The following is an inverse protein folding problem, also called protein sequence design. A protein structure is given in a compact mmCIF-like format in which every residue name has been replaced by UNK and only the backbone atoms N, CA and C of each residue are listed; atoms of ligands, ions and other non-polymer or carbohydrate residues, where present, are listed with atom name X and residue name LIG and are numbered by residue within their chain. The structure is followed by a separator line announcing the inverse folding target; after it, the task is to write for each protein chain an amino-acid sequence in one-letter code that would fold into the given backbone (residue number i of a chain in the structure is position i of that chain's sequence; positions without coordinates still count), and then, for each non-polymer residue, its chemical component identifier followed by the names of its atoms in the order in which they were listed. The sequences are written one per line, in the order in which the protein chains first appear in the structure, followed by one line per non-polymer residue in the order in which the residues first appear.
data_IF_863214975641
#
_entry.id   IF_863214975641
#
_cell.length_a   1.000
_cell.length_b   1.000
_cell.length_c   1.000
_cell.angle_alpha   90.00
_cell.angle_beta   90.00
_cell.angle_gamma   90.00
#
_symmetry.space_group_name_H-M   'P 1'
#
loop_
_entity.id
_entity.type
_entity.pdbx_description
1 polymer ?
#
# COMPACT_ATOMS: atom_id res chain seq x y z
N UNK A 1 7.98 22.28 -11.36
CA UNK A 1 7.07 21.77 -11.49
C UNK A 1 7.32 20.74 -12.56
N UNK A 2 7.99 19.38 -11.62
CA UNK A 2 8.28 18.67 -12.51
C UNK A 2 7.62 17.50 -13.23
N UNK A 3 7.48 18.11 -14.41
CA UNK A 3 6.93 16.53 -15.30
C UNK A 3 7.23 15.19 -15.10
N UNK A 4 8.37 14.96 -14.70
CA UNK A 4 8.92 13.89 -14.40
C UNK A 4 8.50 12.94 -12.98
N UNK A 5 7.67 14.04 -12.02
CA UNK A 5 7.04 13.21 -10.90
C UNK A 5 5.57 12.75 -11.24
N UNK A 6 5.04 13.37 -12.42
CA UNK A 6 3.99 13.28 -12.45
C UNK A 6 3.52 12.35 -13.44
N UNK A 7 4.60 11.69 -13.86
CA UNK A 7 4.80 10.84 -14.98
C UNK A 7 5.44 9.41 -14.36
N UNK A 8 5.87 9.23 -13.18
CA UNK A 8 6.19 8.44 -12.36
C UNK A 8 4.62 7.90 -11.69
N UNK A 9 3.75 8.80 -11.11
CA UNK A 9 2.46 8.13 -10.71
C UNK A 9 1.27 7.88 -11.65
N UNK A 10 1.90 7.84 -13.22
CA UNK A 10 1.39 7.79 -13.71
C UNK A 10 1.49 6.46 -14.45
N UNK A 11 2.97 5.69 -14.61
CA UNK A 11 3.29 4.86 -14.76
C UNK A 11 3.39 3.48 -14.27
N UNK A 12 3.28 4.00 -13.11
CA UNK A 12 3.24 2.63 -11.98
C UNK A 12 2.15 1.77 -11.59
N UNK A 13 0.89 2.59 -11.84
CA UNK A 13 -0.08 2.31 -11.90
C UNK A 13 -0.97 1.49 -12.91
N UNK A 14 -0.43 1.75 -14.22
CA UNK A 14 -0.85 1.82 -15.34
C UNK A 14 -0.38 0.25 -15.87
N UNK A 15 0.74 -0.20 -15.33
CA UNK A 15 1.56 -1.40 -15.61
C UNK A 15 0.76 -2.38 -14.70
N UNK A 16 0.49 -2.30 -13.50
CA UNK A 16 -0.33 -2.81 -12.41
C UNK A 16 -1.69 -3.22 -12.86
N UNK A 17 -2.73 -2.29 -13.61
CA UNK A 17 -4.21 -2.90 -13.72
C UNK A 17 -3.79 -3.69 -15.08
N UNK A 18 -2.79 -3.68 -15.87
CA UNK A 18 -2.78 -4.46 -17.32
C UNK A 18 -2.25 -5.89 -16.91
N UNK A 19 -0.91 -5.66 -15.31
CA UNK A 19 -0.62 -7.57 -15.35
C UNK A 19 -1.86 -7.93 -14.35
N UNK A 20 -2.59 -7.17 -13.91
CA UNK A 20 -4.02 -7.60 -13.06
C UNK A 20 -4.84 -8.60 -14.01
N UNK A 21 -5.51 -7.70 -14.63
CA UNK A 21 -5.91 -8.34 -15.83
C UNK A 21 -5.36 -9.69 -16.56
N UNK A 22 -4.04 -9.83 -16.58
CA UNK A 22 -3.40 -10.48 -17.26
C UNK A 22 -2.97 -12.04 -16.42
N UNK A 23 -2.57 -11.48 -15.38
CA UNK A 23 -2.58 -12.66 -14.20
C UNK A 23 -3.38 -12.73 -13.70
N UNK A 24 -4.10 -12.89 -13.23
CA UNK A 24 -5.42 -12.66 -12.13
C UNK A 24 -5.48 -14.28 -12.41
N UNK A 25 -5.82 -15.39 -11.05
CA UNK A 25 -5.48 -14.49 -9.80
C UNK A 25 -4.40 -14.57 -9.28
N UNK A 26 -3.35 -15.05 -10.14
CA UNK A 26 -1.71 -15.35 -9.85
C UNK A 26 -0.71 -14.44 -8.98
N UNK A 27 -1.39 -12.74 -9.21
CA UNK A 27 -0.97 -11.80 -8.60
C UNK A 27 -1.47 -11.36 -7.63
N UNK A 28 -2.66 -11.71 -7.07
CA UNK A 28 -3.51 -11.46 -6.36
C UNK A 28 -5.02 -11.60 -6.05
N UNK A 29 -6.10 -11.87 -5.00
CA UNK A 29 -7.44 -11.77 -4.55
C UNK A 29 -8.03 -10.21 -5.24
N UNK A 30 -8.94 -10.31 -4.65
CA UNK A 30 -9.99 -8.82 -5.00
C UNK A 30 -9.55 -7.99 -3.89
N UNK A 31 -8.75 -8.58 -3.39
CA UNK A 31 -8.24 -7.26 -2.16
C UNK A 31 -7.53 -6.57 -3.26
N UNK A 32 -6.93 -6.90 -4.17
CA UNK A 32 -5.42 -6.16 -4.56
C UNK A 32 -6.62 -5.55 -5.87
N UNK A 33 -7.39 -5.93 -6.88
CA UNK A 33 -7.66 -5.12 -7.41
C UNK A 33 -8.67 -3.71 -6.79
N UNK A 34 -9.02 -3.99 -5.55
CA UNK A 34 -10.06 -2.85 -4.38
C UNK A 34 -9.12 -1.74 -4.29
N UNK A 35 -7.70 -2.51 -3.43
CA UNK A 35 -6.84 -1.76 -3.74
C UNK A 35 -6.24 -0.71 -4.30
N UNK A 36 -5.85 -1.25 -5.45
CA UNK A 36 -5.35 -0.46 -6.43
C UNK A 36 -6.12 0.47 -7.63
N UNK A 37 -7.41 -0.16 -7.59
CA UNK A 37 -8.44 0.68 -7.66
C UNK A 37 -9.07 1.68 -7.23
N UNK A 38 -9.13 1.98 -5.73
CA UNK A 38 -9.31 2.99 -4.87
C UNK A 38 -8.08 3.96 -4.76
N UNK A 39 -6.74 3.52 -4.66
CA UNK A 39 -5.55 4.46 -5.12
C UNK A 39 -5.41 5.03 -6.18
N UNK A 40 -6.09 4.43 -7.45
CA UNK A 40 -5.47 5.02 -8.58
C UNK A 40 -6.83 6.35 -8.56
N UNK A 41 -7.92 6.30 -8.18
CA UNK A 41 -8.66 7.16 -8.08
C UNK A 41 -8.67 8.37 -7.65
N UNK A 42 -8.07 8.12 -6.31
CA UNK A 42 -7.98 8.83 -5.31
C UNK A 42 -6.36 9.89 -5.96
N UNK A 43 -5.47 9.18 -6.71
CA UNK A 43 -4.90 9.37 -7.47
C UNK A 43 -4.84 10.65 -8.20
N UNK A 44 -6.00 10.01 -9.16
CA UNK A 44 -6.44 10.79 -10.56
C UNK A 44 -7.21 12.35 -9.62
N UNK A 45 -7.57 12.27 -9.23
CA UNK A 45 -8.91 13.27 -8.24
C UNK A 45 -7.74 14.06 -7.61
N UNK A 46 -6.81 13.63 -6.96
CA UNK A 46 -5.62 14.73 -6.72
C UNK A 46 -4.57 15.62 -7.61
N UNK A 47 -4.52 14.77 -8.48
CA UNK A 47 -4.25 15.20 -9.92
C UNK A 47 -5.10 16.30 -10.51
N UNK A 48 -5.85 16.30 -10.62
CA UNK A 48 -7.12 16.84 -11.90
C UNK A 48 -7.34 18.22 -10.73
N UNK A 49 -7.95 18.28 -9.35
CA UNK A 49 -8.40 18.81 -8.45
C UNK A 49 -7.31 19.91 -8.09
N UNK A 50 -6.03 19.08 -7.56
CA UNK A 50 -5.16 19.83 -7.08
C UNK A 50 -5.55 19.99 -5.64
N UNK A 51 -6.36 18.92 -4.72
CA UNK A 51 -6.98 18.40 -3.68
C UNK A 51 -6.48 17.64 -2.68
N UNK A 52 -6.15 17.19 -1.55
CA UNK A 52 -6.10 16.11 -1.35
C UNK A 52 -4.56 15.20 -1.43
N UNK A 53 -3.79 16.07 -2.05
CA UNK A 53 -2.22 15.90 -2.90
C UNK A 53 -1.26 15.19 -1.03
N UNK A 54 -1.20 16.33 -0.04
CA UNK A 54 -0.77 15.03 0.95
C UNK A 54 -1.13 14.08 1.23
N UNK A 55 -2.47 14.26 1.64
CA UNK A 55 -3.00 12.38 1.65
C UNK A 55 -2.70 11.58 0.99
N UNK A 56 -2.64 11.63 -0.52
CA UNK A 56 -2.03 11.04 -1.52
C UNK A 56 -0.92 10.31 -1.14
N UNK A 57 0.21 11.51 -1.15
CA UNK A 57 1.64 11.25 -0.78
C UNK A 57 2.15 10.20 0.38
N UNK A 58 1.00 10.19 1.50
CA UNK A 58 1.16 9.65 2.58
C UNK A 58 0.47 8.37 1.84
N UNK A 59 -0.64 7.69 1.26
CA UNK A 59 -0.76 6.55 0.93
C UNK A 59 0.73 6.16 0.14
N UNK A 60 1.13 6.98 -1.35
CA UNK A 60 1.92 6.25 -1.74
C UNK A 60 3.22 6.02 -1.13
N UNK A 61 3.45 6.16 0.10
CA UNK A 61 4.85 6.01 0.45
C UNK A 61 4.70 4.55 0.73
N UNK A 62 3.06 4.10 1.08
CA UNK A 62 2.69 2.82 1.21
C UNK A 62 3.50 1.70 0.29
N UNK A 63 4.43 2.04 -0.73
CA UNK A 63 4.44 1.65 -2.23
C UNK A 63 5.88 1.12 -1.84
N UNK A 64 6.58 1.87 -1.03
CA UNK A 64 7.67 1.13 -0.62
C UNK A 64 7.80 -0.09 0.24
N UNK A 65 7.03 -0.85 0.42
CA UNK A 65 6.90 -2.39 1.00
C UNK A 65 7.36 -3.16 0.11
N UNK A 66 5.96 -2.71 -1.43
CA UNK A 66 5.93 -3.46 -2.87
C UNK A 66 6.91 -4.42 -3.01
N UNK A 67 8.15 -3.85 -3.11
CA UNK A 67 9.46 -4.35 -3.81
C UNK A 67 9.93 -5.92 -2.39
N UNK A 68 9.54 -5.61 -1.29
CA UNK A 68 9.81 -6.67 -0.40
C UNK A 68 8.95 -7.99 -0.43
N UNK A 69 7.94 -7.65 -0.48
CA UNK A 69 6.61 -8.55 -0.89
C UNK A 69 7.04 -9.44 -2.20
N UNK A 70 7.46 -8.77 -3.27
CA UNK A 70 8.04 -9.12 -4.34
C UNK A 70 9.14 -10.17 -4.50
N UNK A 71 10.26 -9.60 -3.56
CA UNK A 71 11.61 -10.40 -3.20
C UNK A 71 11.50 -11.35 -1.97
N UNK A 72 10.19 -11.70 -1.63
CA UNK A 72 9.77 -12.43 -0.53
C UNK A 72 9.43 -13.84 -1.70
N UNK A 73 8.15 -13.61 -2.53
CA UNK A 73 7.79 -14.37 -3.37
C UNK A 73 8.96 -15.27 -4.27
N UNK A 74 9.40 -14.47 -4.96
CA UNK A 74 10.85 -14.26 -5.42
C UNK A 74 11.45 -15.60 -4.55
N UNK A 75 12.42 -15.46 -3.74
CA UNK A 75 12.93 -16.67 -2.18
C UNK A 75 11.85 -17.73 -2.12
N UNK A 76 10.26 -17.54 -2.08
CA UNK A 76 10.02 -18.77 -2.35
C UNK A 76 9.97 -19.91 -3.26
N UNK A 77 9.30 -19.00 -4.70
CA UNK A 77 9.33 -19.50 -5.66
C UNK A 77 10.70 -20.39 -6.03
N UNK A 78 11.55 -19.89 -5.95
CA UNK A 78 13.08 -19.80 -5.81
C UNK A 78 13.79 -21.41 -4.92
N UNK A 79 12.62 -21.73 -4.04
CA UNK A 79 13.04 -22.92 -3.21
C UNK A 79 13.34 -22.31 -1.64
N UNK A 80 13.77 -21.13 -1.66
CA UNK A 80 15.02 -20.76 -1.02
C UNK A 80 14.01 -20.42 0.91
N UNK A 81 13.20 -20.81 0.95
CA UNK A 81 12.62 -21.03 2.57
C UNK A 81 13.30 -20.89 3.15
N UNK A 82 14.38 -21.81 3.25
CA UNK A 82 14.61 -21.89 4.64
C UNK A 82 16.32 -20.99 4.66
N UNK A 83 16.39 -19.93 3.64
CA UNK A 83 17.80 -19.34 3.52
C UNK A 83 17.54 -18.46 4.63
N UNK A 84 18.74 -17.72 4.74
CA UNK A 84 18.92 -16.12 5.95
C UNK A 84 18.01 -15.40 5.29
N UNK A 85 18.45 -15.28 3.65
CA UNK A 85 18.00 -14.09 2.95
C UNK A 85 16.14 -14.38 2.99
N UNK A 86 15.65 -15.09 3.11
CA UNK A 86 13.83 -15.51 3.34
C UNK A 86 13.93 -14.72 5.01
N UNK A 87 14.91 -15.04 5.80
CA UNK A 87 14.49 -14.55 7.13
C UNK A 87 14.46 -12.99 7.41
N UNK A 88 15.33 -12.85 6.77
CA UNK A 88 15.97 -11.06 6.71
C UNK A 88 15.00 -10.59 5.87
N UNK A 89 14.64 -10.75 4.49
CA UNK A 89 13.16 -9.94 4.24
C UNK A 89 12.41 -10.24 4.86
N UNK A 90 11.64 -11.59 5.40
CA UNK A 90 10.61 -11.84 6.66
C UNK A 90 10.63 -10.65 7.35
N UNK A 91 11.47 -10.36 8.15
CA UNK A 91 11.91 -9.25 9.34
C UNK A 91 11.56 -7.68 8.50
N UNK A 92 12.36 -7.71 8.01
CA UNK A 92 12.23 -6.44 7.06
C UNK A 92 10.55 -5.83 6.29
N UNK A 93 10.36 -6.77 5.75
CA UNK A 93 8.40 -6.81 5.83
C UNK A 93 8.02 -6.37 6.90
N UNK A 94 8.01 -7.19 7.84
CA UNK A 94 7.40 -6.70 9.12
C UNK A 94 7.47 -5.50 9.65
N UNK A 95 8.68 -4.93 9.81
CA UNK A 95 8.93 -3.53 10.33
C UNK A 95 8.29 -2.61 9.16
N UNK A 96 8.49 -2.51 8.09
CA UNK A 96 8.04 -2.08 6.62
C UNK A 96 6.52 -1.47 6.81
N UNK A 97 5.80 -2.85 7.23
CA UNK A 97 4.59 -3.34 7.13
C UNK A 97 4.33 -2.23 8.28
N UNK A 98 4.81 -2.39 9.60
CA UNK A 98 4.08 -1.38 10.78
C UNK A 98 4.15 -0.16 10.33
N UNK A 99 5.97 0.37 10.12
CA UNK A 99 6.03 1.45 9.95
C UNK A 99 4.95 2.31 8.95
N UNK A 100 5.34 2.03 7.71
CA UNK A 100 4.61 2.47 6.57
C UNK A 100 3.45 2.36 6.01
N UNK A 101 2.57 1.30 6.70
CA UNK A 101 1.03 0.73 6.55
C UNK A 101 0.63 0.80 7.84
N UNK A 102 0.83 1.04 8.64
CA UNK A 102 -0.06 0.80 9.82
C UNK A 102 0.12 2.07 10.95
N UNK A 103 1.19 2.22 11.34
CA UNK A 103 1.55 3.88 11.97
C UNK A 103 1.17 5.03 11.04
N UNK A 104 1.47 4.88 9.88
CA UNK A 104 1.48 5.90 8.48
C UNK A 104 -0.15 6.18 8.41
N UNK A 105 -0.87 5.20 8.51
CA UNK A 105 -2.47 5.24 8.17
C UNK A 105 -2.80 5.88 9.44
N UNK A 106 -2.74 6.00 10.60
CA UNK A 106 -2.58 5.92 12.42
C UNK A 106 -2.57 7.59 12.06
N UNK A 107 -1.38 8.09 11.50
CA UNK A 107 -0.67 8.98 11.82
C UNK A 107 -1.78 9.72 10.60
N UNK A 108 -1.98 9.38 9.25
CA UNK A 108 -2.94 10.14 8.49
C UNK A 108 -4.15 10.30 8.97
N UNK A 109 -4.77 9.54 9.75
CA UNK A 109 -6.31 9.63 10.58
C UNK A 109 -6.13 11.34 11.41
N UNK A 110 -5.10 11.35 12.27
CA UNK A 110 -5.08 12.25 13.59
C UNK A 110 -4.35 13.39 12.70
N UNK A 111 -3.88 13.42 11.21
CA UNK A 111 -3.61 14.68 11.03
C UNK A 111 -5.16 15.14 10.03
N UNK A 112 -5.78 14.25 9.73
CA UNK A 112 -7.08 14.85 8.70
C UNK A 112 -7.84 15.23 10.48
N UNK A 113 -8.04 14.66 11.70
CA UNK A 113 -8.31 15.31 12.91
C UNK A 113 -8.47 16.71 12.64
N UNK A 114 -7.00 16.79 13.24
CA UNK A 114 -6.14 18.19 13.61
C UNK A 114 -6.74 19.33 12.69
N UNK A 115 -6.42 18.87 11.10
CA UNK A 115 -6.71 19.36 10.09
C UNK A 115 -8.30 19.50 9.54
N UNK A 116 -9.21 19.07 10.02
CA UNK A 116 -10.92 19.10 9.58
C UNK A 116 -11.30 20.03 9.13
N UNK A 117 -11.10 20.92 9.59
CA UNK A 117 -11.67 22.95 9.12
C UNK A 117 -11.04 23.16 7.69
N UNK A 118 -9.84 22.18 7.44
CA UNK A 118 -9.24 22.58 6.07
C UNK A 118 -9.83 21.60 4.87
N UNK A 119 -10.03 20.53 5.71
CA UNK A 119 -10.32 19.09 4.70
C UNK A 119 -12.59 19.09 4.63
N UNK A 120 -12.89 20.03 5.59
CA UNK A 120 -13.72 20.79 5.33
C UNK A 120 -13.92 21.63 4.32
N UNK A 121 -13.58 22.02 3.48
CA UNK A 121 -13.22 23.20 2.10
C UNK A 121 -13.50 22.49 1.27
N UNK A 122 -12.31 21.20 1.01
CA UNK A 122 -12.44 20.65 -0.15
C UNK A 122 -13.69 20.65 -0.74
N UNK A 123 -13.85 19.80 -2.13
CA UNK A 123 -15.04 19.97 -2.64
C UNK A 123 -15.29 18.35 -2.34
N UNK A 124 -16.71 18.17 -2.07
CA UNK A 124 -17.73 16.82 -1.00
C UNK A 124 -17.26 15.73 -1.98
N UNK A 125 -16.72 15.43 -3.43
CA UNK A 125 -16.23 14.16 -3.70
C UNK A 125 -14.73 14.33 -2.84
N UNK A 126 -13.94 15.44 -3.06
CA UNK A 126 -12.53 15.00 -1.99
C UNK A 126 -12.71 14.70 -1.07
N UNK A 127 -13.84 15.41 -0.12
CA UNK A 127 -13.79 15.25 1.32
C UNK A 127 -13.94 13.72 1.39
N UNK A 128 -14.97 13.19 0.85
CA UNK A 128 -15.28 11.52 0.68
C UNK A 128 -14.04 10.76 0.70
N UNK A 129 -13.13 11.37 -0.61
CA UNK A 129 -12.11 10.47 -0.77
C UNK A 129 -11.22 9.87 0.22
N UNK A 130 -11.05 11.51 0.98
CA UNK A 130 -9.83 11.53 2.28
C UNK A 130 -10.05 10.75 3.35
N UNK A 131 -11.56 10.28 3.53
CA UNK A 131 -11.93 9.65 5.01
C UNK A 131 -11.96 8.17 4.05
N UNK A 132 -12.46 7.54 3.04
CA UNK A 132 -12.90 6.26 2.48
C UNK A 132 -11.94 5.64 1.98
N UNK A 133 -11.33 6.08 1.20
CA UNK A 133 -10.11 5.56 0.17
C UNK A 133 -9.20 5.10 1.61
N UNK A 134 -8.85 5.72 2.48
CA UNK A 134 -8.11 5.59 3.85
C UNK A 134 -8.21 4.60 4.45
N UNK A 135 -9.55 4.47 4.73
CA UNK A 135 -10.13 4.24 5.91
C UNK A 135 -10.53 2.34 5.33
N UNK A 136 -10.76 2.16 4.22
CA UNK A 136 -10.74 0.53 3.48
C UNK A 136 -9.39 0.26 3.49
N UNK A 137 -8.11 0.74 2.73
CA UNK A 137 -6.67 0.30 2.76
C UNK A 137 -6.19 0.23 3.89
N UNK A 138 -6.80 1.02 4.85
CA UNK A 138 -6.06 0.83 6.67
C UNK A 138 -6.36 -0.81 7.02
N UNK A 139 -7.86 -0.80 6.76
CA UNK A 139 -8.29 -2.13 7.28
C UNK A 139 -7.87 -3.35 6.46
N UNK A 140 -7.62 -3.60 5.25
CA UNK A 140 -6.83 -4.43 4.49
C UNK A 140 -5.39 -4.34 4.58
N UNK A 141 -4.44 -2.96 5.05
CA UNK A 141 -3.10 -3.40 5.81
C UNK A 141 -3.38 -4.04 6.97
N UNK A 142 -3.95 -4.11 8.02
CA UNK A 142 -4.36 -4.89 9.19
C UNK A 142 -4.51 -6.10 8.53
N UNK A 143 -5.71 -6.75 7.80
CA UNK A 143 -5.41 -8.12 7.42
C UNK A 143 -3.68 -8.55 7.06
N UNK A 144 -3.57 -7.99 6.43
CA UNK A 144 -2.51 -8.35 5.21
C UNK A 144 -1.07 -8.48 6.61
N UNK A 145 -1.36 -7.07 7.63
CA UNK A 145 -0.02 -7.76 8.62
C UNK A 145 -0.63 -8.38 9.34
N UNK A 146 -1.63 -9.13 9.63
CA UNK A 146 -1.89 -10.77 10.71
C UNK A 146 -1.53 -11.69 9.81
N UNK A 147 -1.58 -11.99 8.36
CA UNK A 147 -0.92 -12.62 7.45
C UNK A 147 0.52 -12.62 7.39
N UNK A 148 1.29 -11.65 7.82
CA UNK A 148 3.09 -11.03 7.87
C UNK A 148 3.12 -11.50 9.22
N UNK A 149 2.59 -11.73 9.87
CA UNK A 149 2.77 -11.71 11.71
C UNK A 149 2.98 -13.45 11.32
N UNK A 150 2.23 -13.83 11.12
CA UNK A 150 1.50 -15.85 11.38
C UNK A 150 2.81 -16.08 10.14
N UNK A 151 3.14 -15.72 8.83
CA UNK A 151 3.72 -16.06 8.20
C UNK A 151 5.80 -16.28 8.74
N UNK A 152 5.98 -14.97 9.46
CA UNK A 152 7.16 -15.07 10.29
C UNK A 152 7.32 -16.20 11.36
N UNK A 153 6.12 -15.87 12.03
CA UNK A 153 6.32 -16.87 13.19
C UNK A 153 6.46 -18.57 12.83
N UNK A 154 5.67 -18.93 11.55
CA UNK A 154 6.05 -20.07 11.39
C UNK A 154 7.73 -20.19 10.38
N UNK A 155 7.92 -19.19 9.46
CA UNK A 155 8.89 -19.24 9.68
C UNK A 155 10.15 -19.63 10.74
N UNK A 156 10.33 -18.85 12.02
CA UNK A 156 10.91 -18.96 13.33
C UNK A 156 10.81 -20.39 13.85
N UNK A 157 9.54 -20.71 13.63
CA UNK A 157 9.42 -22.42 14.57
C UNK A 157 9.39 -23.55 13.97
N UNK A 158 10.30 -23.52 12.53
CA UNK A 158 10.45 -24.01 11.97
C UNK A 158 11.89 -24.25 11.49
N UNK A 159 12.45 -23.10 12.30
CA UNK A 159 14.30 -23.38 12.11
C UNK A 159 14.55 -23.82 14.20
N UNK A 160 14.06 -23.76 15.05
CA UNK A 160 13.54 -24.44 16.17
C UNK A 160 14.12 -25.76 15.84
#
# INVERSE_FOLDING_TARGET
MNLLVDLAALFEGSLDIGMIFWLYPSLGGIEYIVHHSLSAIAVAYAMMSGEGQLYTYMVLISEVTTPEINMRWYLDTAGMKRSSAYLINGIVIFFGWLVARVLLFVYMFYHVYLHYDQVKQMHIFGFFLVFMVPAVLGIMNLMWFGKIIKGLKKTLTKRQ
#
